data_IF_912340702498
#
_entry.id   IF_912340702498
#
_cell.length_a   1.000
_cell.length_b   1.000
_cell.length_c   1.000
_cell.angle_alpha   90.00
_cell.angle_beta   90.00
_cell.angle_gamma   90.00
#
_symmetry.space_group_name_H-M   'P 1'
#
loop_
_entity.id
_entity.type
_entity.pdbx_description
1 polymer ?
#
# COMPACT_ATOMS: atom_id res chain seq x y z
N UNK A 1 -32.16 16.27 27.59
CA UNK A 1 -31.65 16.42 26.53
C UNK A 1 -30.35 16.47 26.82
N UNK A 2 -29.55 15.72 25.81
CA UNK A 2 -27.97 15.72 25.76
C UNK A 2 -27.36 15.82 24.11
N UNK A 3 -26.34 16.19 23.78
CA UNK A 3 -26.09 16.49 22.12
C UNK A 3 -24.39 15.81 23.10
N UNK A 4 -24.07 15.36 21.26
CA UNK A 4 -22.75 14.65 21.23
C UNK A 4 -22.22 15.13 20.63
N UNK A 5 -21.10 15.64 20.25
CA UNK A 5 -20.32 16.48 18.94
C UNK A 5 -19.01 15.99 19.29
N UNK A 6 -18.31 16.49 18.17
CA UNK A 6 -16.81 16.22 17.73
C UNK A 6 -16.37 17.66 17.74
N UNK A 7 -15.17 17.64 18.44
CA UNK A 7 -14.88 19.46 18.50
C UNK A 7 -13.22 19.29 18.82
N UNK A 8 -12.44 19.76 17.98
CA UNK A 8 -10.55 19.74 18.13
C UNK A 8 -10.23 18.64 18.19
N UNK A 9 -10.63 17.36 17.53
CA UNK A 9 -10.41 16.15 17.47
C UNK A 9 -10.71 15.34 19.24
N UNK A 10 -11.90 15.96 19.93
CA UNK A 10 -12.28 15.19 20.96
C UNK A 10 -14.01 15.08 20.87
N UNK A 11 -14.46 13.94 21.48
CA UNK A 11 -15.98 13.95 21.87
C UNK A 11 -16.12 14.62 22.79
N UNK A 12 -16.95 15.15 22.82
CA UNK A 12 -17.86 15.91 23.93
C UNK A 12 -19.20 15.67 23.89
N UNK A 13 -19.51 15.38 25.31
CA UNK A 13 -21.02 15.18 25.79
C UNK A 13 -21.82 16.39 26.56
N UNK A 14 -22.45 16.93 25.88
CA UNK A 14 -23.90 18.34 26.54
C UNK A 14 -25.06 17.87 26.94
N UNK A 15 -24.77 17.92 28.30
CA UNK A 15 -26.29 18.02 29.02
C UNK A 15 -26.77 19.17 29.06
N UNK A 16 -27.84 19.52 28.33
CA UNK A 16 -28.97 20.61 28.52
C UNK A 16 -29.45 20.97 30.02
N UNK A 17 -30.11 19.94 30.74
CA UNK A 17 -30.34 20.02 32.23
C UNK A 17 -28.98 20.34 32.78
N UNK A 18 -28.53 21.32 33.65
CA UNK A 18 -27.69 21.49 34.36
C UNK A 18 -26.37 21.94 33.88
N UNK A 19 -26.29 22.62 32.13
CA UNK A 19 -25.06 23.38 31.27
C UNK A 19 -24.12 22.54 31.70
N UNK A 20 -23.88 21.07 31.51
CA UNK A 20 -22.57 20.66 31.44
C UNK A 20 -21.90 19.69 30.92
N UNK A 21 -20.68 20.45 30.43
CA UNK A 21 -20.03 19.89 29.22
C UNK A 21 -18.66 18.66 29.57
N UNK A 22 -19.07 17.38 29.33
CA UNK A 22 -18.23 16.50 29.35
C UNK A 22 -17.27 15.96 28.42
N UNK A 23 -15.60 15.97 28.57
CA UNK A 23 -15.00 15.60 27.79
C UNK A 23 -14.92 13.88 27.58
N UNK A 24 -15.31 13.36 26.69
CA UNK A 24 -15.28 11.77 26.15
C UNK A 24 -14.21 10.98 25.55
N UNK A 25 -13.36 12.09 25.91
CA UNK A 25 -11.77 11.07 24.92
C UNK A 25 -11.36 12.04 23.50
N UNK A 26 -10.66 11.09 23.32
CA UNK A 26 -9.70 11.55 22.03
C UNK A 26 -10.52 10.90 20.31
N UNK A 27 -10.93 11.40 19.90
CA UNK A 27 -11.44 11.20 18.13
C UNK A 27 -9.75 10.59 17.79
N UNK A 28 -10.04 8.92 17.30
CA UNK A 28 -8.94 8.58 16.25
C UNK A 28 -8.74 9.65 15.16
N UNK A 29 -8.45 10.09 14.92
CA UNK A 29 -8.03 10.66 13.56
C UNK A 29 -8.45 9.80 12.49
N UNK A 30 -8.85 10.58 11.26
CA UNK A 30 -9.68 9.74 10.40
C UNK A 30 -8.80 9.11 9.58
N UNK A 31 -8.51 7.62 9.62
CA UNK A 31 -7.74 6.75 8.51
C UNK A 31 -7.46 7.46 7.07
N UNK A 32 -6.86 8.26 6.74
CA UNK A 32 -6.49 9.00 5.45
C UNK A 32 -7.01 7.51 4.39
N UNK A 33 -8.10 7.82 4.20
CA UNK A 33 -8.25 6.98 3.29
C UNK A 33 -7.29 6.52 1.98
N UNK A 34 -6.90 5.35 1.80
CA UNK A 34 -6.01 5.41 0.84
C UNK A 34 -7.17 5.79 -0.43
N UNK A 35 -6.03 7.10 -1.22
CA UNK A 35 -6.06 7.12 -2.31
C UNK A 35 -6.02 5.73 -3.08
N UNK A 36 -6.45 5.32 -4.10
CA UNK A 36 -6.50 4.45 -4.67
C UNK A 36 -4.94 4.56 -6.08
N UNK A 37 -4.62 5.86 -5.82
CA UNK A 37 -3.34 6.08 -6.46
C UNK A 37 -2.23 6.06 -5.12
N UNK A 38 -2.11 5.61 -4.12
CA UNK A 38 -1.50 5.79 -2.97
C UNK A 38 -0.86 4.56 -2.64
N UNK A 39 -1.36 3.36 -3.49
CA UNK A 39 -0.64 2.06 -3.29
C UNK A 39 1.08 2.56 -3.28
N UNK A 40 1.23 2.55 -2.58
CA UNK A 40 3.33 2.47 -2.63
C UNK A 40 3.64 0.88 -2.50
N UNK A 41 3.22 0.50 -3.34
CA UNK A 41 3.61 -0.70 -3.23
C UNK A 41 5.08 -0.89 -3.54
N UNK A 42 5.79 -0.45 -3.60
CA UNK A 42 7.02 -0.10 -3.28
C UNK A 42 7.85 -0.58 -1.82
N UNK A 43 6.96 0.19 -0.86
CA UNK A 43 7.56 -0.01 0.45
C UNK A 43 6.04 -1.08 0.92
N UNK A 44 5.78 -2.04 0.21
CA UNK A 44 5.30 -3.16 0.62
C UNK A 44 5.54 -3.75 2.13
N UNK A 45 4.88 -4.49 2.61
CA UNK A 45 5.13 -4.82 4.33
C UNK A 45 6.26 -5.92 4.16
N UNK A 46 6.77 -5.89 5.60
CA UNK A 46 7.47 -6.98 6.06
C UNK A 46 7.28 -8.65 5.48
N UNK A 47 7.67 -9.48 5.83
CA UNK A 47 7.51 -11.09 5.60
C UNK A 47 5.74 -11.63 5.78
N UNK A 48 5.44 -12.07 4.48
CA UNK A 48 4.00 -12.18 4.79
C UNK A 48 3.72 -13.50 5.40
N UNK A 49 3.42 -14.14 6.19
CA UNK A 49 3.02 -15.60 6.20
C UNK A 49 2.30 -16.34 5.71
N UNK A 50 1.88 -17.57 5.29
CA UNK A 50 0.61 -17.91 4.73
C UNK A 50 -0.08 -18.47 5.52
N UNK A 51 -1.40 -18.57 4.94
CA UNK A 51 -2.75 -18.98 5.66
C UNK A 51 -2.83 -19.89 6.72
N UNK A 52 -1.98 -20.88 6.21
CA UNK A 52 -1.32 -22.22 7.19
C UNK A 52 -0.68 -21.83 8.23
N UNK A 53 -0.16 -21.19 8.32
CA UNK A 53 1.14 -20.79 9.04
C UNK A 53 2.22 -21.41 9.19
N UNK A 54 2.59 -22.42 8.15
CA UNK A 54 4.16 -23.08 7.79
C UNK A 54 4.87 -22.14 6.96
N UNK A 55 4.28 -21.03 6.13
CA UNK A 55 5.35 -20.89 5.48
C UNK A 55 5.57 -19.08 5.29
N UNK A 56 6.72 -18.37 5.08
CA UNK A 56 7.11 -16.83 5.16
C UNK A 56 7.41 -16.81 3.78
N UNK A 57 6.71 -15.71 3.11
CA UNK A 57 7.41 -15.16 1.86
C UNK A 57 8.07 -13.52 2.37
N UNK A 58 8.70 -13.66 1.52
CA UNK A 58 9.66 -12.40 1.37
C UNK A 58 10.45 -12.16 0.49
N UNK A 59 10.72 -10.30 0.09
CA UNK A 59 11.35 -10.03 -1.24
C UNK A 59 12.52 -9.89 -0.10
N UNK A 60 14.35 -10.80 -0.71
CA UNK A 60 15.07 -10.38 -0.83
C UNK A 60 16.31 -10.28 -1.86
N UNK A 61 17.11 -9.27 -1.95
CA UNK A 61 17.83 -9.17 -3.06
C UNK A 61 17.12 -8.77 -5.21
N UNK A 62 15.92 -8.06 -4.99
CA UNK A 62 14.66 -7.75 -5.58
C UNK A 62 14.09 -9.39 -6.04
N UNK A 63 14.76 -10.20 -5.35
CA UNK A 63 13.26 -11.86 -5.73
C UNK A 63 12.87 -11.85 -4.64
N UNK A 64 11.64 -12.59 -5.08
CA UNK A 64 10.73 -14.07 -3.82
C UNK A 64 11.59 -15.12 -3.63
N UNK A 65 11.54 -14.96 -2.06
CA UNK A 65 11.81 -16.43 -1.41
C UNK A 65 10.90 -16.61 -0.63
N UNK A 66 11.01 -17.72 0.28
CA UNK A 66 10.07 -18.62 1.03
C UNK A 66 11.08 -19.02 1.79
N UNK A 67 10.06 -19.03 3.23
CA UNK A 67 11.09 -19.60 4.52
C UNK A 67 10.14 -20.47 4.81
N UNK A 68 10.64 -21.79 5.27
CA UNK A 68 9.13 -22.73 5.87
C UNK A 68 9.75 -22.29 7.64
N UNK A 69 8.75 -22.56 8.03
CA UNK A 69 9.05 -22.04 10.25
C UNK A 69 8.81 -23.13 10.70
N UNK A 70 9.06 -24.15 10.10
CA UNK A 70 9.44 -25.80 10.99
C UNK A 70 11.09 -26.51 10.44
N UNK A 71 11.22 -25.81 9.98
CA UNK A 71 12.47 -26.62 9.46
C UNK A 71 13.79 -24.89 9.02
N UNK A 72 13.07 -23.83 9.16
CA UNK A 72 13.62 -22.47 8.99
C UNK A 72 14.47 -22.73 7.78
N UNK A 73 14.29 -23.77 6.85
CA UNK A 73 14.29 -23.52 5.14
C UNK A 73 14.07 -22.88 4.38
N UNK A 74 15.09 -21.94 3.33
CA UNK A 74 14.62 -21.21 2.37
C UNK A 74 14.68 -21.94 1.06
N UNK A 75 13.69 -21.19 0.38
CA UNK A 75 13.71 -21.17 -1.23
C UNK A 75 13.71 -20.16 -1.81
N UNK A 76 14.81 -20.12 -2.64
CA UNK A 76 14.10 -18.94 -3.82
C UNK A 76 12.94 -18.98 -4.87
N UNK A 77 12.39 -18.42 -5.28
CA UNK A 77 11.27 -18.93 -6.19
C UNK A 77 11.09 -18.01 -7.69
N UNK A 78 12.21 -16.76 -7.37
CA UNK A 78 12.05 -15.90 -8.76
C UNK A 78 13.44 -15.56 -8.78
N UNK A 79 14.34 -15.79 -10.04
CA UNK A 79 16.07 -15.39 -9.92
C UNK A 79 16.10 -14.27 -11.62
N UNK A 80 14.86 -13.72 -11.81
CA UNK A 80 15.73 -12.58 -12.75
C UNK A 80 15.17 -11.15 -12.18
N UNK A 81 14.94 -10.86 -11.46
CA UNK A 81 14.76 -9.38 -10.00
C UNK A 81 16.13 -8.83 -10.30
N UNK A 82 16.01 -7.74 -10.91
CA UNK A 82 16.95 -6.56 -10.87
C UNK A 82 16.92 -5.29 -10.43
N UNK A 83 18.15 -4.25 -10.15
CA UNK A 83 17.83 -3.04 -9.57
C UNK A 83 16.65 -2.10 -10.38
N UNK A 84 16.32 -2.47 -11.59
CA UNK A 84 15.92 -1.76 -12.17
C UNK A 84 14.43 -2.36 -12.59
N UNK A 85 14.45 -3.54 -12.26
CA UNK A 85 13.00 -4.57 -12.49
C UNK A 85 13.06 -5.56 -11.40
N UNK A 86 12.47 -5.22 -10.56
CA UNK A 86 12.44 -6.04 -9.36
C UNK A 86 10.89 -6.50 -8.72
N UNK A 87 11.04 -7.35 -8.08
CA UNK A 87 10.22 -8.07 -7.26
C UNK A 87 9.17 -6.74 -6.17
N UNK A 88 8.14 -6.57 -6.29
CA UNK A 88 7.24 -6.23 -4.94
C UNK A 88 6.99 -6.96 -3.59
N UNK A 89 7.35 -6.18 -2.62
CA UNK A 89 7.20 -6.92 -1.46
C UNK A 89 5.56 -7.33 -1.09
N UNK A 90 4.97 -6.64 -2.08
CA UNK A 90 3.28 -6.48 -1.61
C UNK A 90 2.91 -8.32 -2.19
N UNK A 91 3.22 -8.94 -1.19
CA UNK A 91 3.24 -10.58 -1.67
C UNK A 91 1.47 -10.63 -1.07
N UNK A 92 1.34 -11.87 -1.90
CA UNK A 92 -0.73 -12.32 -1.38
C UNK A 92 -0.55 -13.75 -1.77
N UNK A 93 -1.60 -14.44 -0.89
CA UNK A 93 -1.00 -15.63 -0.67
C UNK A 93 -2.53 -16.15 -0.92
N UNK A 94 -2.34 -17.51 -1.51
CA UNK A 94 -3.96 -18.37 -1.95
C UNK A 94 -4.54 -18.95 -0.72
N UNK A 95 -5.42 -19.24 -0.64
CA UNK A 95 -6.11 -19.52 0.85
C UNK A 95 -6.23 -20.80 1.21
N UNK A 96 -5.34 -21.50 0.07
CA UNK A 96 -4.75 -23.44 0.30
C UNK A 96 -3.54 -22.88 0.30
N UNK A 97 -3.08 -21.65 0.92
CA UNK A 97 -1.05 -21.47 0.82
C UNK A 97 -0.15 -22.30 -0.07
N UNK A 98 -0.80 -22.51 -1.51
CA UNK A 98 0.17 -23.21 -2.02
C UNK A 98 0.47 -22.64 -3.36
N UNK A 99 0.29 -21.48 -3.38
CA UNK A 99 0.74 -20.61 -4.29
C UNK A 99 0.66 -18.82 -3.73
N UNK A 100 1.43 -18.30 -3.82
CA UNK A 100 1.90 -16.86 -4.15
C UNK A 100 1.75 -15.98 -4.57
N UNK A 101 0.69 -14.44 -5.28
CA UNK A 101 1.45 -13.66 -6.40
C UNK A 101 2.48 -12.58 -5.44
N UNK A 102 3.16 -12.37 -6.37
CA UNK A 102 3.98 -10.89 -5.96
C UNK A 102 4.19 -9.84 -7.38
N UNK A 103 4.13 -8.77 -7.42
CA UNK A 103 4.06 -8.44 -9.33
C UNK A 103 5.89 -7.95 -9.05
N UNK A 104 6.29 -8.34 -10.44
CA UNK A 104 7.49 -7.54 -10.66
C UNK A 104 7.55 -6.17 -11.42
N UNK A 105 8.18 -5.33 -11.02
CA UNK A 105 8.01 -3.70 -11.12
C UNK A 105 9.18 -2.76 -11.73
N UNK A 106 8.82 -2.18 -12.76
CA UNK A 106 9.86 -0.95 -13.34
C UNK A 106 9.50 -0.10 -12.76
N UNK A 107 9.95 0.74 -11.74
CA UNK A 107 9.82 1.95 -11.41
C UNK A 107 10.05 3.02 -12.34
N UNK A 108 8.79 3.99 -12.28
CA UNK A 108 9.28 5.53 -13.51
C UNK A 108 9.49 6.20 -12.06
N UNK A 109 10.18 7.10 -12.85
CA UNK A 109 10.35 8.48 -12.46
C UNK A 109 9.36 9.14 -11.78
N UNK A 110 9.70 9.43 -10.24
CA UNK A 110 8.57 10.12 -9.92
C UNK A 110 8.54 12.15 -10.11
N UNK A 111 7.01 12.58 -10.91
CA UNK A 111 7.00 13.30 -11.79
C UNK A 111 5.91 14.35 -10.53
N UNK A 112 6.84 15.57 -10.25
CA UNK A 112 5.13 16.38 -9.43
C UNK A 112 5.30 17.74 -9.73
N UNK A 113 4.01 18.01 -9.60
CA UNK A 113 3.27 19.29 -10.04
C UNK A 113 3.58 20.21 -8.49
N UNK A 114 4.03 21.77 -8.46
CA UNK A 114 3.97 22.31 -7.64
C UNK A 114 3.10 23.38 -7.66
N UNK A 115 2.09 23.49 -6.68
CA UNK A 115 1.43 24.93 -6.69
C UNK A 115 1.03 25.41 -4.77
N UNK A 116 0.58 26.82 -5.23
CA UNK A 116 0.73 27.98 -4.22
C UNK A 116 -0.75 27.82 -3.76
N UNK A 117 -1.02 27.69 -2.83
CA UNK A 117 -2.60 28.03 -1.85
C UNK A 117 -2.04 29.11 -1.80
N UNK A 118 -2.85 30.24 -1.73
CA UNK A 118 -2.41 31.57 -1.65
C UNK A 118 -2.90 32.61 -0.42
N UNK A 119 -4.11 31.84 0.25
CA UNK A 119 -5.05 32.02 1.86
C UNK A 119 -5.07 30.77 2.03
N UNK A 120 -4.34 30.07 2.95
CA UNK A 120 -4.43 29.05 3.35
C UNK A 120 -5.49 29.37 4.97
N UNK A 121 -6.02 28.47 5.66
CA UNK A 121 -7.12 28.88 6.34
C UNK A 121 -6.45 29.25 7.99
N UNK A 122 -5.32 28.66 8.25
CA UNK A 122 -4.55 28.37 9.32
C UNK A 122 -3.21 29.39 9.51
N UNK A 123 -2.06 29.73 8.47
CA UNK A 123 -1.89 30.92 8.83
C UNK A 123 -2.13 31.95 7.37
N UNK A 124 -1.03 33.20 7.74
CA UNK A 124 -0.96 34.56 7.17
C UNK A 124 -0.56 34.34 5.41
N UNK A 125 0.64 33.79 5.67
CA UNK A 125 1.61 33.30 4.74
C UNK A 125 1.14 32.34 3.69
N UNK A 126 1.16 32.54 2.51
CA UNK A 126 1.09 31.40 1.20
C UNK A 126 2.11 30.28 1.56
N UNK A 127 1.04 28.72 1.13
CA UNK A 127 1.83 27.44 1.42
C UNK A 127 2.15 27.37 -0.17
N UNK A 128 3.27 26.54 0.07
CA UNK A 128 3.54 26.13 -1.29
C UNK A 128 3.13 23.90 -0.59
N UNK A 129 2.60 23.79 -2.11
CA UNK A 129 2.18 22.28 -2.55
C UNK A 129 3.05 21.81 -2.99
N UNK A 130 3.21 20.17 -3.03
CA UNK A 130 3.89 19.44 -4.15
C UNK A 130 3.42 18.06 -3.94
N UNK A 131 3.05 17.91 -5.22
CA UNK A 131 1.75 16.89 -5.47
C UNK A 131 2.47 16.04 -6.49
N UNK A 132 2.56 14.58 -6.19
CA UNK A 132 2.83 13.68 -7.29
C UNK A 132 1.81 13.51 -8.18
N UNK A 133 2.49 14.16 -9.73
CA UNK A 133 1.39 13.76 -10.83
C UNK A 133 2.12 13.54 -12.39
N UNK A 134 2.01 12.39 -12.79
CA UNK A 134 2.29 11.87 -14.07
C UNK A 134 1.80 12.83 -15.02
N UNK A 135 2.11 13.18 -16.36
CA UNK A 135 1.64 14.10 -16.90
C UNK A 135 0.86 13.39 -18.02
N UNK A 136 0.61 13.43 -19.08
CA UNK A 136 0.10 12.26 -20.60
C UNK A 136 1.70 12.43 -21.04
N UNK A 137 2.10 11.23 -21.55
CA UNK A 137 3.60 10.87 -22.13
C UNK A 137 4.78 11.02 -21.23
N UNK A 138 4.34 10.99 -19.58
CA UNK A 138 5.56 10.49 -18.90
C UNK A 138 5.40 9.19 -18.93
N UNK A 139 6.64 8.18 -18.38
CA UNK A 139 6.43 6.80 -18.27
C UNK A 139 5.92 7.14 -16.72
N UNK A 140 5.04 5.67 -16.76
CA UNK A 140 4.14 5.04 -15.33
C UNK A 140 4.92 3.82 -14.89
N UNK A 141 4.83 3.55 -13.56
CA UNK A 141 5.50 2.18 -13.04
C UNK A 141 4.63 1.05 -13.80
N UNK A 142 5.25 0.43 -14.34
CA UNK A 142 5.09 -0.93 -14.84
C UNK A 142 5.46 -2.11 -14.08
N UNK A 143 3.86 -3.00 -13.87
CA UNK A 143 3.53 -4.10 -13.05
C UNK A 143 3.52 -5.31 -13.62
N UNK A 144 3.82 -6.54 -13.24
CA UNK A 144 3.82 -7.46 -14.04
C UNK A 144 3.45 -8.38 -13.07
N UNK A 145 1.60 -9.28 -13.02
CA UNK A 145 1.77 -10.09 -11.56
C UNK A 145 2.39 -11.48 -12.36
N UNK A 146 3.14 -11.98 -11.11
CA UNK A 146 3.80 -13.38 -11.21
C UNK A 146 3.27 -14.30 -10.36
N UNK A 147 2.90 -15.38 -10.69
CA UNK A 147 2.30 -16.26 -9.68
C UNK A 147 2.84 -17.32 -9.52
N UNK A 148 3.72 -18.16 -7.94
CA UNK A 148 4.34 -18.56 -8.03
C UNK A 148 3.97 -20.12 -7.14
N UNK A 149 3.85 -21.32 -7.51
CA UNK A 149 4.36 -22.47 -6.90
C UNK A 149 4.74 -22.90 -5.78
N UNK A 150 4.47 -22.36 -4.29
CA UNK A 150 5.30 -22.78 -3.29
C UNK A 150 6.47 -24.04 -3.74
N UNK A 151 5.21 -25.42 -4.09
CA UNK A 151 5.90 -26.64 -3.47
C UNK A 151 7.03 -26.42 -4.50
N UNK A 152 6.52 -26.62 -5.97
CA UNK A 152 7.24 -26.54 -7.15
C UNK A 152 8.52 -25.85 -7.47
N UNK A 153 8.25 -24.65 -6.74
CA UNK A 153 9.24 -23.71 -7.33
C UNK A 153 8.96 -22.93 -8.54
N UNK A 154 7.84 -23.47 -9.24
CA UNK A 154 7.49 -22.87 -10.60
C UNK A 154 6.96 -21.60 -10.47
N UNK A 155 7.45 -20.51 -11.31
CA UNK A 155 6.68 -19.22 -11.72
C UNK A 155 5.88 -19.19 -12.92
N UNK A 156 4.97 -18.29 -12.98
CA UNK A 156 3.61 -18.53 -13.98
C UNK A 156 3.47 -17.18 -13.81
N UNK A 157 4.05 -16.60 -15.30
CA UNK A 157 3.61 -15.14 -15.36
C UNK A 157 1.97 -14.85 -16.53
N UNK A 158 1.05 -14.49 -15.92
CA UNK A 158 -0.30 -14.51 -16.95
C UNK A 158 -0.21 -13.68 -18.03
N UNK A 159 -0.60 -14.24 -19.00
CA UNK A 159 -0.66 -13.68 -20.26
C UNK A 159 -1.89 -12.70 -20.19
N UNK A 160 -1.22 -11.42 -19.79
CA UNK A 160 -2.21 -10.43 -19.75
C UNK A 160 -1.78 -9.40 -20.45
N UNK A 161 -3.17 -8.96 -21.85
CA UNK A 161 -2.64 -7.53 -22.07
C UNK A 161 -2.74 -6.20 -20.99
N UNK A 162 -1.88 -5.77 -20.84
CA UNK A 162 -1.42 -4.74 -19.83
C UNK A 162 -2.60 -3.47 -20.21
N UNK A 163 -3.09 -3.26 -21.44
CA UNK A 163 -3.55 -1.96 -21.71
C UNK A 163 -5.27 -2.50 -21.69
N UNK A 164 -5.73 -3.36 -21.04
CA UNK A 164 -7.10 -3.59 -20.45
C UNK A 164 -6.46 -3.95 -18.74
N UNK A 165 -5.40 -3.97 -17.98
CA UNK A 165 -5.89 -3.50 -16.96
C UNK A 165 -5.73 -2.60 -16.43
N UNK A 166 -5.89 -1.19 -17.37
CA UNK A 166 -6.05 -0.13 -16.80
C UNK A 166 -7.16 0.61 -17.13
N UNK A 167 -8.10 1.01 -16.05
CA UNK A 167 -9.37 1.85 -16.62
C UNK A 167 -9.05 2.59 -17.52
N UNK A 168 -9.30 2.89 -18.13
CA UNK A 168 -9.25 4.55 -19.11
C UNK A 168 -10.07 5.42 -18.83
N UNK A 169 -9.48 6.73 -18.20
CA UNK A 169 -9.78 7.61 -17.81
C UNK A 169 -11.14 8.04 -18.29
#
# INVERSE_FOLDING_TARGET
KTLDFEFAGRRWHYRLEGNALECRGDVPAPRKGRHWMEVDDEKGGGPVTSPDGKWVAYVRENNVWVREKATGRERQLSYDGTIGFYYSSYIRWSPDSRKLVSCKLRPAEKRYVYYVESSPSDQLQPRLHKQEYAKPGDELTFKVPCIFHVETGKAVVPSTCLLYTSPSP
#
